data_IF_910554266899
#
_entry.id   IF_910554266899
#
_cell.length_a   1.000
_cell.length_b   1.000
_cell.length_c   1.000
_cell.angle_alpha   90.00
_cell.angle_beta   90.00
_cell.angle_gamma   90.00
#
_symmetry.space_group_name_H-M   'P 1'
#
loop_
_entity.id
_entity.type
_entity.pdbx_description
1 polymer ?
#
# COMPACT_ATOMS: atom_id res chain seq x y z
N UNK A 1 -2.80 1.41 -2.22
CA UNK A 1 -3.87 1.32 -3.48
C UNK A 1 -4.76 2.99 -3.53
N UNK A 2 -4.93 3.94 -2.82
CA UNK A 2 -5.38 5.11 -3.42
C UNK A 2 -4.02 5.76 -3.70
N UNK A 3 -3.37 6.14 -3.07
CA UNK A 3 -2.02 6.51 -4.21
C UNK A 3 -1.56 6.31 -5.04
N UNK A 4 -1.58 4.97 -5.12
CA UNK A 4 -1.05 4.30 -6.58
C UNK A 4 -1.93 4.87 -7.61
N UNK A 5 -3.07 4.62 -7.20
CA UNK A 5 -4.27 4.91 -8.46
C UNK A 5 -4.47 6.57 -9.01
N UNK A 6 -4.20 7.38 -7.67
CA UNK A 6 -4.08 8.62 -8.27
C UNK A 6 -2.78 8.45 -9.04
N UNK A 7 -1.50 8.38 -8.48
CA UNK A 7 -0.39 8.69 -9.39
C UNK A 7 -0.97 8.09 -10.63
N UNK A 8 -0.87 6.81 -10.81
CA UNK A 8 -1.13 6.27 -12.10
C UNK A 8 -2.13 7.57 -13.14
N UNK A 9 -3.19 8.13 -12.61
CA UNK A 9 -4.30 8.97 -13.14
C UNK A 9 -3.68 10.02 -13.69
N UNK A 10 -2.85 10.35 -12.69
CA UNK A 10 -2.38 11.82 -12.86
C UNK A 10 -1.46 12.16 -14.47
N UNK A 11 -0.54 10.44 -14.40
CA UNK A 11 0.45 9.97 -15.62
C UNK A 11 -0.65 9.54 -16.81
N UNK A 12 -2.01 9.87 -16.66
CA UNK A 12 -2.89 9.56 -17.74
C UNK A 12 -3.17 8.08 -17.80
N UNK A 13 -2.62 6.45 -17.14
CA UNK A 13 -3.80 5.83 -17.09
C UNK A 13 -4.68 5.90 -16.49
N UNK A 14 -5.59 5.07 -17.16
CA UNK A 14 -6.91 4.61 -16.37
C UNK A 14 -6.49 3.62 -15.07
N UNK A 15 -7.29 3.88 -14.08
CA UNK A 15 -7.07 3.39 -13.00
C UNK A 15 -8.66 2.38 -12.42
N UNK A 16 -9.27 1.31 -11.84
CA UNK A 16 -9.73 1.24 -11.59
C UNK A 16 -9.91 0.57 -10.15
N UNK A 17 -9.96 1.44 -9.12
CA UNK A 17 -9.95 0.83 -7.57
C UNK A 17 -10.97 -0.19 -7.11
N UNK A 18 -10.90 -0.86 -6.49
CA UNK A 18 -11.59 -1.53 -5.41
C UNK A 18 -11.24 -3.17 -4.47
N UNK A 19 -12.25 -3.87 -4.31
CA UNK A 19 -11.62 -4.52 -3.34
C UNK A 19 -12.32 -4.87 -1.54
N UNK A 20 -11.31 -4.28 -0.99
CA UNK A 20 -11.41 -4.67 0.66
C UNK A 20 -11.85 -2.96 0.19
N UNK A 21 -11.27 -2.14 -0.28
CA UNK A 21 -12.52 -0.45 -0.41
C UNK A 21 -12.64 -0.14 -1.39
N UNK A 22 -13.79 0.96 -1.88
CA UNK A 22 -14.19 1.03 -2.53
C UNK A 22 -15.32 -0.24 -3.38
N UNK A 23 -15.27 -0.43 -4.81
CA UNK A 23 -16.23 -1.03 -5.27
C UNK A 23 -15.80 -2.84 -5.32
N UNK A 24 -16.76 -3.96 -4.87
CA UNK A 24 -16.56 -4.87 -5.08
C UNK A 24 -15.80 -5.30 -6.44
N UNK A 25 -14.79 -6.25 -6.20
CA UNK A 25 -13.94 -6.52 -7.45
C UNK A 25 -14.38 -7.62 -8.80
N UNK A 26 -15.57 -7.54 -8.05
CA UNK A 26 -16.59 -8.36 -9.31
C UNK A 26 -17.43 -7.07 -10.42
N UNK A 27 -17.69 -6.45 -9.60
CA UNK A 27 -18.00 -5.19 -10.10
C UNK A 27 -17.58 -4.39 -10.96
N UNK A 28 -16.38 -4.69 -11.46
CA UNK A 28 -15.33 -3.46 -12.04
C UNK A 28 -15.36 -4.14 -13.41
N UNK A 29 -15.56 -3.41 -14.16
CA UNK A 29 -15.69 -3.55 -15.67
C UNK A 29 -14.46 -3.02 -16.19
N UNK A 30 -13.52 -3.49 -16.23
CA UNK A 30 -11.70 -3.35 -16.83
C UNK A 30 -12.12 -3.69 -18.47
N UNK A 31 -11.18 -2.53 -19.09
CA UNK A 31 -11.12 -2.70 -20.53
C UNK A 31 -9.59 -3.17 -20.51
N UNK A 32 -8.91 -3.87 -21.47
CA UNK A 32 -7.42 -4.49 -21.56
C UNK A 32 -6.23 -4.08 -21.51
N UNK A 33 -6.39 -2.44 -21.74
CA UNK A 33 -5.23 -1.84 -20.82
C UNK A 33 -5.80 -0.73 -19.62
N UNK A 34 -6.89 -0.92 -18.70
CA UNK A 34 -6.62 -0.40 -17.36
C UNK A 34 -5.94 -1.06 -16.65
N UNK A 35 -5.40 -0.03 -15.53
CA UNK A 35 -4.91 -0.55 -14.42
C UNK A 35 -6.29 -1.22 -13.27
N UNK A 36 -5.90 -2.31 -13.16
CA UNK A 36 -7.22 -2.99 -11.71
C UNK A 36 -6.42 -3.10 -10.21
N UNK A 37 -6.53 -1.80 -9.30
CA UNK A 37 -6.18 -1.56 -8.29
C UNK A 37 -7.05 -2.65 -7.12
N UNK A 38 -6.68 -3.77 -7.24
CA UNK A 38 -7.52 -4.55 -5.64
C UNK A 38 -6.50 -4.49 -4.41
N UNK A 39 -7.53 -4.25 -3.84
CA UNK A 39 -7.05 -4.09 -1.87
C UNK A 39 -7.40 -5.29 -1.31
N UNK A 40 -6.88 -5.97 -1.21
CA UNK A 40 -7.17 -7.21 -0.73
C UNK A 40 -6.93 -7.61 0.94
N UNK A 41 -8.02 -8.24 1.54
CA UNK A 41 -8.19 -8.44 2.97
C UNK A 41 -7.39 -9.88 2.66
N UNK A 42 -6.67 -10.14 3.78
CA UNK A 42 -6.52 -11.49 4.72
C UNK A 42 -7.96 -12.62 4.38
N UNK A 43 -8.91 -12.18 4.47
CA UNK A 43 -10.09 -12.90 4.09
C UNK A 43 -10.51 -13.27 2.91
N UNK A 44 -10.41 -12.07 2.11
CA UNK A 44 -10.55 -12.19 0.39
C UNK A 44 -9.59 -13.26 0.49
N UNK A 45 -7.97 -13.52 0.39
CA UNK A 45 -6.89 -13.87 0.10
C UNK A 45 -7.23 -15.54 0.44
N UNK A 46 -7.75 -15.92 1.60
CA UNK A 46 -7.64 -16.83 2.16
C UNK A 46 -8.88 -17.85 1.49
N UNK A 47 -9.55 -17.41 0.62
CA UNK A 47 -10.82 -18.06 -0.15
C UNK A 47 -10.26 -17.84 -1.58
N UNK A 48 -9.15 -17.14 -1.92
CA UNK A 48 -8.68 -16.92 -3.28
C UNK A 48 -7.54 -17.99 -3.90
N UNK A 49 -8.00 -18.56 -5.00
CA UNK A 49 -7.41 -19.77 -5.20
C UNK A 49 -6.48 -19.81 -6.85
N UNK A 50 -7.02 -18.54 -7.48
CA UNK A 50 -6.42 -18.30 -8.82
C UNK A 50 -6.14 -17.06 -8.82
N UNK A 51 -5.81 -16.34 -7.72
CA UNK A 51 -4.85 -14.96 -8.04
C UNK A 51 -4.16 -14.65 -8.61
N UNK A 52 -3.76 -13.62 -9.33
CA UNK A 52 -2.24 -13.81 -10.09
C UNK A 52 -2.25 -12.41 -10.52
N UNK A 53 -1.82 -11.69 -9.57
CA UNK A 53 -1.60 -10.33 -10.08
C UNK A 53 0.09 -9.65 -10.73
N UNK A 54 -0.31 -8.83 -11.80
CA UNK A 54 0.98 -8.35 -12.27
C UNK A 54 2.06 -7.74 -11.61
N UNK A 55 1.68 -7.32 -10.43
CA UNK A 55 2.37 -6.66 -8.99
C UNK A 55 1.62 -7.07 -8.18
N UNK A 56 2.41 -7.60 -7.01
CA UNK A 56 1.78 -7.78 -5.98
C UNK A 56 2.78 -7.13 -4.60
N UNK A 57 1.97 -6.77 -3.56
CA UNK A 57 2.37 -5.30 -2.48
C UNK A 57 2.00 -6.42 -0.88
N UNK A 58 2.79 -6.70 -0.49
CA UNK A 58 2.71 -7.00 1.19
C UNK A 58 3.81 -6.16 1.80
N UNK A 59 2.94 -4.98 2.45
CA UNK A 59 3.25 -4.04 3.01
C UNK A 59 3.95 -4.70 4.60
N UNK A 60 2.94 -5.20 5.45
CA UNK A 60 3.39 -5.22 6.79
C UNK A 60 2.54 -6.83 7.38
N UNK A 61 2.63 -7.50 7.87
CA UNK A 61 1.79 -8.30 9.12
C UNK A 61 2.06 -8.50 10.72
N UNK A 62 0.83 -7.63 11.13
CA UNK A 62 1.04 -7.54 12.49
C UNK A 62 0.11 -8.37 13.21
N UNK A 63 0.23 -8.71 14.15
CA UNK A 63 -1.12 -9.89 14.90
C UNK A 63 -2.65 -8.69 15.19
N UNK A 64 -2.90 -9.48 14.12
CA UNK A 64 -4.52 -8.96 13.97
C UNK A 64 -5.59 -9.66 13.59
N UNK A 65 -6.89 -10.60 13.51
CA UNK A 65 -7.57 -11.11 12.79
C UNK A 65 -6.90 -12.73 13.35
N UNK A 66 -6.79 -12.95 14.86
CA UNK A 66 -6.40 -14.30 14.61
C UNK A 66 -7.33 -15.16 15.56
N UNK A 67 -8.04 -14.52 15.99
CA UNK A 67 -9.93 -15.04 16.16
C UNK A 67 -10.54 -15.91 15.08
N UNK A 68 -10.33 -14.98 13.80
CA UNK A 68 -10.58 -15.93 12.70
C UNK A 68 -9.99 -16.51 12.00
N UNK A 69 -8.81 -16.02 12.02
CA UNK A 69 -7.77 -16.98 11.45
C UNK A 69 -7.18 -18.23 12.02
N UNK A 70 -7.59 -18.33 13.49
CA UNK A 70 -6.83 -19.09 14.19
C UNK A 70 -5.52 -18.97 14.87
N UNK A 71 -4.63 -18.60 13.90
CA UNK A 71 -3.19 -18.96 14.57
C UNK A 71 -3.01 -17.43 13.85
N UNK A 72 -1.24 -16.80 13.74
CA UNK A 72 -0.52 -16.32 13.06
C UNK A 72 -0.11 -16.72 11.89
N UNK A 73 0.29 -18.10 12.32
CA UNK A 73 0.89 -18.84 10.88
C UNK A 73 -0.56 -18.95 9.79
N UNK A 74 -1.47 -19.22 9.64
CA UNK A 74 -2.69 -19.19 8.70
C UNK A 74 -3.04 -17.73 8.54
N UNK A 75 -2.75 -16.55 9.15
CA UNK A 75 -3.14 -15.64 8.94
C UNK A 75 -2.00 -15.22 7.79
N UNK A 76 -0.50 -15.68 8.23
CA UNK A 76 0.62 -15.15 7.31
C UNK A 76 0.38 -15.93 6.31
N UNK A 77 -0.28 -17.08 6.10
CA UNK A 77 -0.40 -18.14 4.86
C UNK A 77 -1.55 -17.43 3.81
N UNK A 78 -2.40 -16.78 4.67
CA UNK A 78 -3.48 -16.19 3.49
C UNK A 78 -3.14 -15.22 3.11
N UNK A 79 -2.48 -14.11 3.71
CA UNK A 79 -1.92 -12.89 2.95
C UNK A 79 -0.95 -13.57 1.95
N UNK A 80 0.74 -14.95 2.27
CA UNK A 80 1.19 -14.83 0.78
C UNK A 80 0.63 -15.07 -0.24
N UNK A 81 -0.81 -16.03 -0.01
CA UNK A 81 -1.33 -16.45 -1.18
C UNK A 81 -1.36 -15.52 -2.66
N UNK A 82 -1.15 -13.95 -1.96
CA UNK A 82 -0.98 -13.37 -3.48
C UNK A 82 -0.33 -13.31 -4.42
N UNK A 83 1.07 -14.22 -3.64
CA UNK A 83 1.90 -14.15 -4.70
C UNK A 83 2.06 -15.52 -5.13
N UNK A 84 1.07 -16.77 -4.97
CA UNK A 84 1.08 -17.70 -4.97
C UNK A 84 1.39 -18.50 -6.44
N UNK A 85 0.41 -17.70 -7.46
CA UNK A 85 0.46 -18.10 -9.20
C UNK A 85 0.82 -17.42 -9.43
N UNK A 86 1.60 -16.02 -8.93
CA UNK A 86 2.84 -15.54 -9.62
C UNK A 86 3.60 -16.15 -10.63
N UNK A 87 3.60 -15.49 -11.61
CA UNK A 87 5.00 -16.04 -12.69
C UNK A 87 5.85 -15.08 -13.02
N UNK A 88 6.89 -16.29 -13.29
CA UNK A 88 8.52 -15.24 -13.53
C UNK A 88 8.90 -13.96 -14.00
N UNK A 89 7.56 -13.44 -14.88
CA UNK A 89 7.80 -12.10 -15.80
C UNK A 89 6.61 -10.99 -14.48
N UNK A 90 5.95 -11.77 -13.73
CA UNK A 90 5.54 -10.70 -12.60
C UNK A 90 6.52 -10.20 -11.32
N UNK A 91 5.78 -9.13 -10.65
CA UNK A 91 6.53 -8.43 -9.25
C UNK A 91 5.83 -8.65 -8.32
N UNK A 92 6.87 -9.23 -7.31
CA UNK A 92 6.35 -9.22 -5.86
C UNK A 92 7.07 -8.06 -4.73
N UNK A 93 6.59 -7.36 -4.16
CA UNK A 93 7.13 -6.07 -3.53
C UNK A 93 6.78 -6.70 -2.18
N UNK A 94 7.71 -6.65 -1.65
CA UNK A 94 7.77 -6.90 0.27
C UNK A 94 8.41 -6.57 0.56
N UNK A 95 8.45 -6.35 2.14
CA UNK A 95 9.52 -6.32 3.46
C UNK A 95 10.89 -7.18 3.44
N UNK A 96 11.56 -6.25 4.18
CA UNK A 96 13.08 -7.20 4.39
C UNK A 96 12.73 -8.11 5.25
N UNK A 97 11.88 -8.14 6.31
CA UNK A 97 11.73 -9.16 7.24
C UNK A 97 11.07 -10.34 6.51
N UNK A 98 10.59 -10.22 5.48
CA UNK A 98 9.61 -11.40 4.64
C UNK A 98 10.49 -12.18 3.37
N UNK A 99 12.13 -11.60 3.52
CA UNK A 99 12.76 -12.11 1.87
C UNK A 99 12.86 -13.44 2.42
N UNK A 100 13.25 -13.93 3.26
CA UNK A 100 13.61 -15.24 3.79
C UNK A 100 12.00 -16.52 3.30
N UNK A 101 11.11 -15.89 4.14
CA UNK A 101 9.70 -16.95 3.75
C UNK A 101 9.23 -16.48 2.36
N UNK A 102 9.46 -15.90 1.74
CA UNK A 102 9.39 -15.81 0.05
C UNK A 102 10.07 -16.82 -0.81
N UNK A 103 11.37 -16.69 -0.27
CA UNK A 103 12.19 -17.42 -0.94
C UNK A 103 12.07 -19.41 -0.34
N UNK A 104 12.03 -19.89 0.74
CA UNK A 104 11.38 -20.40 1.66
C UNK A 104 9.96 -21.36 0.86
N UNK A 105 9.49 -20.44 0.46
CA UNK A 105 8.30 -20.80 -0.45
C UNK A 105 8.11 -21.39 -2.23
N UNK A 106 9.05 -20.59 -2.41
CA UNK A 106 10.06 -21.16 -4.11
C UNK A 106 8.86 -20.29 -4.55
N UNK A 107 8.16 -18.99 -4.23
CA UNK A 107 7.52 -18.41 -5.43
C UNK A 107 8.08 -17.52 -6.48
N UNK A 108 7.48 -17.41 -7.42
CA UNK A 108 8.10 -17.32 -8.97
C UNK A 108 8.46 -16.35 -9.22
N UNK A 109 7.54 -14.77 -8.87
CA UNK A 109 7.57 -13.55 -8.78
C UNK A 109 9.20 -12.71 -8.50
N UNK A 110 9.45 -11.72 -9.64
CA UNK A 110 10.42 -11.08 -9.35
C UNK A 110 10.58 -10.14 -7.62
N UNK A 111 11.53 -11.23 -7.49
CA UNK A 111 11.25 -10.26 -5.76
C UNK A 111 11.78 -8.60 -5.80
N UNK A 112 11.10 -7.70 -5.18
CA UNK A 112 11.44 -6.42 -4.69
C UNK A 112 11.26 -5.93 -3.35
N UNK A 113 12.28 -5.56 -2.91
CA UNK A 113 12.47 -5.20 -1.67
C UNK A 113 12.25 -3.77 -1.36
N UNK A 114 11.45 -2.62 -1.61
CA UNK A 114 11.46 -1.33 -1.40
C UNK A 114 12.54 -0.89 0.01
N UNK A 115 13.49 -0.14 -0.54
CA UNK A 115 14.02 0.44 0.30
C UNK A 115 13.85 1.96 1.18
N UNK A 116 13.91 1.94 2.21
CA UNK A 116 13.42 2.69 2.42
C UNK A 116 14.23 4.20 2.66
N UNK A 117 15.70 3.72 2.52
CA UNK A 117 17.00 4.93 2.37
C UNK A 117 16.33 5.95 1.24
N UNK A 118 16.31 5.16 -0.07
CA UNK A 118 15.98 5.39 -1.47
C UNK A 118 14.75 6.67 -1.14
N UNK A 119 13.90 5.93 -0.67
CA UNK A 119 12.57 6.53 -0.64
C UNK A 119 12.83 8.03 0.41
N UNK A 120 13.47 8.14 1.31
CA UNK A 120 13.97 9.69 2.16
C UNK A 120 14.43 9.91 1.72
N UNK A 121 15.47 10.21 0.37
CA UNK A 121 16.72 10.95 -0.15
C UNK A 121 15.31 11.71 -0.99
N UNK A 122 14.09 10.69 -1.42
CA UNK A 122 13.25 11.45 -2.62
C UNK A 122 12.30 12.31 -1.56
N UNK A 123 12.05 12.12 -0.54
CA UNK A 123 10.66 12.54 0.65
C UNK A 123 11.03 14.41 0.76
N UNK A 124 12.48 14.79 0.89
CA UNK A 124 13.49 15.95 1.01
C UNK A 124 12.27 16.51 -0.20
N UNK A 125 11.99 16.76 -1.13
CA UNK A 125 11.38 16.80 -2.63
C UNK A 125 10.30 16.58 -2.32
N UNK A 126 9.83 16.26 -1.67
CA UNK A 126 7.58 15.95 -1.89
C UNK A 126 7.52 17.51 -1.28
N UNK A 127 6.34 18.11 -1.98
CA UNK A 127 5.65 19.35 -1.33
C UNK A 127 4.55 19.10 -0.77
N UNK A 128 3.81 17.60 -0.72
CA UNK A 128 2.77 17.64 -0.49
C UNK A 128 2.70 17.44 1.53
N UNK A 129 2.54 18.11 2.29
CA UNK A 129 2.46 18.12 3.72
C UNK A 129 1.94 17.01 4.10
N UNK A 130 0.77 16.21 3.69
CA UNK A 130 0.32 14.74 3.89
C UNK A 130 1.27 13.70 3.98
N UNK A 131 1.64 13.80 2.80
CA UNK A 131 2.71 12.32 2.29
C UNK A 131 4.14 12.58 3.24
N UNK A 132 3.92 13.37 3.22
CA UNK A 132 5.53 14.37 4.18
C UNK A 132 5.53 13.33 5.37
N UNK A 133 4.40 13.22 6.20
CA UNK A 133 4.29 12.70 7.78
C UNK A 133 5.18 11.12 7.51
N UNK A 134 5.72 10.81 8.58
CA UNK A 134 6.67 9.60 8.99
C UNK A 134 5.43 8.49 8.73
N UNK A 135 4.72 8.51 9.26
CA UNK A 135 3.78 7.37 9.08
C UNK A 135 3.64 6.73 7.91
N UNK A 136 3.94 7.76 7.14
CA UNK A 136 3.22 7.43 5.51
C UNK A 136 4.99 6.70 4.76
N UNK A 137 5.98 6.84 5.35
CA UNK A 137 7.47 6.33 4.76
C UNK A 137 7.35 5.15 4.09
N UNK A 138 6.31 4.26 5.00
CA UNK A 138 7.06 2.66 4.74
C UNK A 138 6.42 2.62 3.99
N UNK A 139 4.46 3.23 3.67
CA UNK A 139 3.99 2.87 2.26
C UNK A 139 4.40 3.58 1.18
N UNK A 140 4.75 4.99 1.30
CA UNK A 140 5.61 5.75 0.10
C UNK A 140 6.87 5.38 -0.27
N UNK A 141 7.30 4.14 -0.05
CA UNK A 141 9.01 3.84 -0.19
C UNK A 141 7.90 2.58 -1.09
N UNK A 142 7.23 1.74 -1.23
CA UNK A 142 6.33 0.65 -2.24
C UNK A 142 5.61 1.21 -3.18
N UNK A 143 5.14 2.46 -2.90
CA UNK A 143 4.51 3.16 -3.64
C UNK A 143 5.50 3.50 -5.13
N UNK A 144 6.75 4.49 -4.33
CA UNK A 144 8.45 4.63 -5.22
C UNK A 144 8.52 3.44 -5.88
N UNK A 145 9.15 2.37 -5.16
CA UNK A 145 9.48 1.29 -6.07
C UNK A 145 8.43 0.69 -7.04
N UNK A 146 7.25 0.89 -6.85
CA UNK A 146 6.26 0.63 -8.08
C UNK A 146 6.49 1.12 -9.36
N UNK A 147 6.32 2.67 -8.87
CA UNK A 147 6.18 3.71 -10.06
C UNK A 147 7.55 3.01 -11.18
N UNK A 148 8.42 3.66 -10.71
CA UNK A 148 9.69 3.26 -10.98
C UNK A 148 10.19 1.57 -12.26
N UNK A 149 9.00 0.41 -11.71
CA UNK A 149 8.50 -0.75 -12.54
C UNK A 149 7.81 0.20 -13.61
N UNK A 150 6.96 0.70 -13.99
CA UNK A 150 6.43 1.58 -15.04
C UNK A 150 6.36 2.50 -15.51
N UNK A 151 8.23 2.45 -15.26
CA UNK A 151 8.97 3.41 -16.18
C UNK A 151 8.80 5.09 -15.63
N UNK A 152 8.14 5.36 -14.97
CA UNK A 152 7.35 6.49 -14.23
C UNK A 152 9.39 7.46 -13.79
N UNK A 153 9.35 8.52 -14.39
CA UNK A 153 10.24 9.05 -13.72
C UNK A 153 10.26 10.08 -12.37
N UNK A 154 11.40 10.36 -11.98
CA UNK A 154 11.11 11.18 -10.86
C UNK A 154 9.83 12.18 -10.18
N UNK A 155 10.55 13.28 -11.57
CA UNK A 155 9.55 14.38 -11.74
C UNK A 155 8.64 14.56 -11.71
N UNK A 156 8.16 13.07 -12.93
CA UNK A 156 6.44 12.96 -12.99
C UNK A 156 5.71 12.53 -11.92
N UNK A 157 6.15 11.89 -10.95
CA UNK A 157 6.07 11.18 -9.47
C UNK A 157 5.91 12.35 -8.78
N UNK A 158 6.74 13.03 -8.94
CA UNK A 158 6.80 14.26 -7.86
C UNK A 158 5.63 15.48 -7.94
N UNK A 159 5.41 15.70 -8.88
CA UNK A 159 4.64 15.96 -9.39
C UNK A 159 3.17 15.67 -9.39
N UNK A 160 2.87 14.49 -9.37
CA UNK A 160 1.45 13.82 -9.71
C UNK A 160 0.81 14.00 -7.92
N UNK A 161 2.07 13.65 -6.81
CA UNK A 161 2.44 13.79 -5.66
C UNK A 161 1.25 14.73 -4.69
N UNK A 162 1.58 16.35 -5.16
CA UNK A 162 1.51 17.82 -5.06
C UNK A 162 -0.57 18.05 -4.69
N UNK A 163 -0.82 17.21 -5.84
CA UNK A 163 -2.52 17.26 -5.57
C UNK A 163 -3.46 15.58 -5.01
N UNK A 164 -2.39 15.01 -3.77
CA UNK A 164 -3.06 14.35 -3.52
C UNK A 164 -3.45 14.64 -2.14
N UNK A 165 -4.83 14.97 -1.64
CA UNK A 165 -5.73 15.24 -0.75
C UNK A 165 -5.47 14.85 0.28
N UNK A 166 -4.83 13.52 0.63
CA UNK A 166 -5.00 12.67 2.05
C UNK A 166 -5.92 11.58 1.76
N UNK A 167 -6.00 10.88 2.78
CA UNK A 167 -6.98 9.53 3.30
C UNK A 167 -7.86 10.05 4.53
N UNK A 168 -9.13 10.23 4.56
CA UNK A 168 -10.19 10.23 4.72
C UNK A 168 -9.82 9.07 6.39
N UNK A 169 -10.17 9.64 7.97
CA UNK A 169 -9.94 8.80 8.63
C UNK A 169 -8.33 8.52 8.99
N UNK A 170 -7.61 8.93 8.37
CA UNK A 170 -6.06 8.42 8.24
C UNK A 170 -5.21 9.66 8.30
N UNK A 171 -5.33 9.90 9.72
CA UNK A 171 -4.20 10.92 10.23
C UNK A 171 -4.57 12.30 9.38
N UNK A 172 -6.10 12.63 9.22
CA UNK A 172 -6.92 13.46 8.48
C UNK A 172 -7.11 14.70 9.24
N UNK A 173 -6.38 15.63 9.13
CA UNK A 173 -6.88 17.08 10.18
C UNK A 173 -7.98 17.54 9.35
N UNK A 174 -8.76 17.62 10.24
CA UNK A 174 -10.44 18.66 9.75
C UNK A 174 -10.38 19.56 10.27
N UNK A 175 -10.07 20.24 11.29
CA UNK A 175 -9.94 21.35 11.60
C UNK A 175 -8.78 21.92 12.41
N UNK A 176 -8.32 23.54 12.56
CA UNK A 176 -7.25 23.97 12.60
C UNK A 176 -8.34 25.26 13.43
N UNK A 177 -7.50 25.56 14.54
CA UNK A 177 -8.41 26.57 15.80
C UNK A 177 -6.98 27.20 16.71
N UNK A 178 -6.68 28.46 16.29
CA UNK A 178 -6.06 28.89 17.15
C UNK A 178 -4.39 27.86 17.81
N UNK A 179 -3.98 27.57 18.74
CA UNK A 179 -3.51 26.50 18.80
C UNK A 179 -3.85 24.94 18.83
N UNK A 180 -4.37 24.81 18.75
CA UNK A 180 -5.17 23.50 18.40
C UNK A 180 -5.64 23.01 16.86
N UNK A 181 -4.74 21.65 16.85
CA UNK A 181 -4.93 20.88 15.64
C UNK A 181 -6.14 19.57 15.94
N UNK A 182 -7.33 20.16 15.77
CA UNK A 182 -7.91 17.95 15.41
C UNK A 182 -7.62 17.62 14.31
N UNK A 183 -7.46 15.94 14.33
CA UNK A 183 -6.88 14.71 13.62
C UNK A 183 -7.93 13.58 13.87
N UNK A 184 -8.44 13.53 12.54
CA UNK A 184 -9.19 11.81 12.23
C UNK A 184 -8.08 10.86 12.24
N UNK A 185 -7.87 10.18 12.70
CA UNK A 185 -7.42 8.98 12.93
C UNK A 185 -8.34 7.52 13.07
N UNK A 186 -9.36 7.69 12.71
CA UNK A 186 -10.14 6.54 13.19
C UNK A 186 -10.02 4.78 12.24
N UNK A 187 -9.45 5.00 11.33
CA UNK A 187 -9.15 3.96 10.79
C UNK A 187 -7.89 3.06 11.55
N UNK A 188 -7.42 3.51 12.62
CA UNK A 188 -6.44 3.22 13.28
C UNK A 188 -7.09 2.43 14.12
N UNK A 189 -7.50 1.00 14.27
CA UNK A 189 -7.87 -0.09 14.59
C UNK A 189 -7.48 -0.86 16.07
N UNK A 190 -5.75 -0.26 16.22
CA UNK A 190 -5.06 -0.92 17.30
C UNK A 190 -4.06 0.29 17.80
N UNK A 191 -3.10 -0.16 19.38
CA UNK A 191 -2.43 0.97 19.40
C UNK A 191 -1.01 0.71 18.60
N UNK A 192 -1.14 -0.06 18.07
CA UNK A 192 0.19 -0.41 17.18
C UNK A 192 -0.07 0.80 16.29
N UNK A 193 -1.31 0.69 15.25
CA UNK A 193 -1.27 1.49 14.40
C UNK A 193 -1.45 3.04 14.34
N UNK A 194 -2.15 3.70 15.74
CA UNK A 194 -2.21 4.92 16.23
C UNK A 194 -0.55 5.34 16.51
N UNK A 195 0.44 4.59 17.03
CA UNK A 195 1.37 5.20 17.47
C UNK A 195 2.01 5.88 16.60
N UNK A 196 1.62 5.54 15.41
CA UNK A 196 2.94 6.49 14.30
C UNK A 196 1.75 8.46 14.44
N UNK A 197 0.91 7.95 14.50
CA UNK A 197 -0.04 8.93 14.43
C UNK A 197 0.23 9.99 15.33
N UNK A 198 0.42 9.57 16.91
CA UNK A 198 0.74 10.26 18.26
C UNK A 198 2.04 10.74 17.95
N UNK A 199 3.05 10.41 17.35
CA UNK A 199 4.46 10.86 17.33
C UNK A 199 4.44 12.09 16.45
N UNK A 200 3.36 11.73 15.51
CA UNK A 200 3.61 13.32 14.36
C UNK A 200 3.08 14.56 15.34
N UNK A 201 1.96 14.47 16.55
CA UNK A 201 1.28 14.97 16.75
C UNK A 201 2.23 15.76 18.14
N UNK A 202 3.13 15.35 18.08
CA UNK A 202 4.54 16.06 19.21
C UNK A 202 5.20 16.80 18.53
N UNK A 203 4.77 17.28 17.55
CA UNK A 203 5.91 18.71 16.97
C UNK A 203 4.38 19.53 16.13
#
# INVERSE_FOLDING_TARGET
SKIISHVLQKNGYKTLLGGNIGKPVLSLKSKKNDFLIIEASSFQLSHSKYICPDYAILLNISNDHLDWHGNKKNYKNSKFKIFKNQKKNQFSLIGNNFKTEFKKRNLKGKLIIPQLKNYKKLKLKIQNPYLKLDINDENMSYVFELVKLFGLGEKNFLNSLRSFKGLPHRYEIFLKKKNCTFINDSKATSFQASKGALRNSNN
#
